data_IF_391601185423
#
_entry.id   IF_391601185423
#
_cell.length_a   1.000
_cell.length_b   1.000
_cell.length_c   1.000
_cell.angle_alpha   90.00
_cell.angle_beta   90.00
_cell.angle_gamma   90.00
#
_symmetry.space_group_name_H-M   'P 1'
#
loop_
_entity.id
_entity.type
_entity.pdbx_description
1 polymer ?
#
# COMPACT_ATOMS: atom_id res chain seq x y z
N UNK A 1 23.67 17.20 -27.89
CA UNK A 1 22.44 17.27 -27.64
C UNK A 1 21.61 19.09 -27.82
N UNK A 2 20.83 18.90 -28.16
CA UNK A 2 20.04 19.99 -28.47
C UNK A 2 18.66 20.23 -27.85
N UNK A 3 18.37 21.30 -27.26
CA UNK A 3 16.51 21.06 -26.92
C UNK A 3 15.80 20.42 -28.23
N UNK A 4 15.84 20.88 -29.10
CA UNK A 4 15.13 20.76 -30.37
C UNK A 4 15.20 19.31 -30.43
N UNK A 5 15.93 18.57 -30.14
CA UNK A 5 16.25 17.33 -30.70
C UNK A 5 16.06 16.13 -29.88
N UNK A 6 15.01 16.55 -28.17
CA UNK A 6 14.76 15.81 -27.26
C UNK A 6 13.39 15.54 -27.36
N UNK A 7 13.03 14.21 -27.75
CA UNK A 7 11.53 13.37 -27.76
C UNK A 7 11.74 12.48 -26.64
N UNK A 8 10.57 12.01 -25.75
CA UNK A 8 9.91 10.80 -25.33
C UNK A 8 10.18 9.73 -25.43
N UNK A 9 10.58 8.54 -25.22
CA UNK A 9 10.24 7.35 -25.42
C UNK A 9 9.00 7.26 -25.75
N UNK A 10 8.93 6.28 -27.32
CA UNK A 10 7.47 5.64 -27.76
C UNK A 10 6.53 5.37 -26.82
N UNK A 11 5.15 5.96 -26.82
CA UNK A 11 4.13 5.92 -25.81
C UNK A 11 3.83 6.31 -24.18
N UNK A 12 5.59 6.66 -24.01
CA UNK A 12 5.52 7.54 -22.71
C UNK A 12 4.04 8.70 -22.84
N UNK A 13 4.20 9.24 -23.74
CA UNK A 13 2.67 10.41 -23.86
C UNK A 13 1.69 9.65 -24.82
N UNK A 14 0.65 9.78 -24.36
CA UNK A 14 -0.83 9.84 -24.90
C UNK A 14 -1.79 10.76 -25.04
N UNK A 15 -2.08 11.07 -26.50
CA UNK A 15 -2.81 12.69 -26.45
C UNK A 15 -4.38 12.14 -25.77
N UNK A 16 -4.10 13.65 -25.05
CA UNK A 16 -5.72 13.46 -24.44
C UNK A 16 -6.72 13.40 -25.12
N UNK A 17 -7.76 12.71 -24.77
CA UNK A 17 -8.55 12.48 -25.41
C UNK A 17 -9.92 14.12 -25.24
N UNK A 18 -10.32 14.51 -26.36
CA UNK A 18 -10.90 15.38 -26.67
C UNK A 18 -12.40 15.56 -27.26
N UNK A 19 -13.18 15.25 -26.33
CA UNK A 19 -14.81 15.52 -26.44
C UNK A 19 -15.25 16.43 -27.24
N UNK A 20 -16.51 16.26 -28.01
CA UNK A 20 -17.40 17.58 -28.44
C UNK A 20 -16.16 17.80 -29.87
N UNK A 21 -16.10 17.20 -30.64
CA UNK A 21 -14.79 17.99 -31.84
C UNK A 21 -15.07 16.98 -32.91
N UNK A 22 -16.29 17.28 -33.61
CA UNK A 22 -17.11 16.72 -34.78
C UNK A 22 -17.31 15.34 -34.51
N UNK A 23 -17.87 15.08 -36.26
CA UNK A 23 -18.54 13.44 -36.10
C UNK A 23 -17.69 12.39 -36.24
N UNK A 24 -16.45 12.62 -37.49
CA UNK A 24 -14.90 12.19 -37.36
C UNK A 24 -14.38 11.88 -36.29
N UNK A 25 -14.42 12.54 -35.42
CA UNK A 25 -13.64 11.98 -33.91
C UNK A 25 -14.16 10.95 -32.82
N UNK A 26 -15.45 10.58 -33.35
CA UNK A 26 -15.98 9.93 -32.24
C UNK A 26 -16.77 9.93 -31.15
N UNK A 27 -16.18 10.99 -30.65
CA UNK A 27 -16.89 11.74 -29.50
C UNK A 27 -17.28 12.81 -29.64
N UNK A 28 -18.05 13.12 -30.68
CA UNK A 28 -18.54 14.54 -31.36
C UNK A 28 -20.15 14.47 -30.31
N UNK A 29 -21.09 14.87 -30.99
CA UNK A 29 -22.38 15.45 -30.61
C UNK A 29 -22.80 15.43 -28.69
N UNK A 30 -22.28 13.66 -28.76
CA UNK A 30 -23.04 13.85 -27.01
C UNK A 30 -21.83 13.31 -26.03
N UNK A 31 -20.52 13.73 -26.39
CA UNK A 31 -19.47 13.37 -26.04
C UNK A 31 -19.16 12.46 -24.97
N UNK A 32 -19.89 11.43 -25.28
CA UNK A 32 -19.47 10.23 -24.87
C UNK A 32 -20.68 9.63 -23.28
N UNK A 33 -21.64 10.81 -23.24
CA UNK A 33 -22.72 10.77 -22.52
C UNK A 33 -24.00 10.32 -22.77
N UNK A 34 -24.37 9.53 -23.88
CA UNK A 34 -25.43 9.37 -24.06
C UNK A 34 -26.66 10.72 -24.11
N UNK A 35 -27.59 10.57 -24.10
CA UNK A 35 -29.08 10.96 -24.38
C UNK A 35 -29.86 11.65 -23.09
N UNK A 36 -29.30 12.66 -22.79
CA UNK A 36 -30.70 13.36 -21.68
C UNK A 36 -30.25 12.57 -20.47
N UNK A 37 -30.85 13.04 -19.64
CA UNK A 37 -30.95 11.86 -18.16
C UNK A 37 -29.91 12.80 -17.20
N UNK A 38 -29.89 12.38 -15.77
CA UNK A 38 -28.88 12.96 -14.83
C UNK A 38 -27.54 13.02 -14.82
N UNK A 39 -26.86 11.53 -15.45
CA UNK A 39 -25.51 12.10 -15.96
C UNK A 39 -24.63 12.78 -16.71
N UNK A 40 -26.01 12.80 -18.11
CA UNK A 40 -25.68 13.87 -19.35
C UNK A 40 -25.58 15.46 -19.16
N UNK A 41 -25.96 15.82 -18.09
CA UNK A 41 -26.15 17.20 -17.03
C UNK A 41 -24.89 17.82 -16.56
N UNK A 42 -24.21 18.75 -16.71
CA UNK A 42 -23.34 19.68 -16.19
C UNK A 42 -23.66 19.51 -15.07
N UNK A 43 -21.99 19.34 -14.17
CA UNK A 43 -22.03 19.16 -12.02
C UNK A 43 -22.08 17.56 -12.41
N UNK A 44 -22.61 16.67 -13.54
CA UNK A 44 -23.00 15.12 -13.30
C UNK A 44 -23.81 15.03 -12.39
N UNK A 45 -24.91 14.16 -12.86
CA UNK A 45 -26.10 13.98 -12.24
C UNK A 45 -25.20 13.58 -10.71
N UNK A 46 -25.26 14.44 -9.46
CA UNK A 46 -23.61 13.88 -8.36
C UNK A 46 -25.04 13.06 -7.56
N UNK A 47 -25.37 11.63 -8.26
CA UNK A 47 -25.50 10.27 -7.32
C UNK A 47 -24.02 10.11 -6.35
N UNK A 48 -24.35 10.46 -4.93
CA UNK A 48 -23.45 10.45 -3.89
C UNK A 48 -22.86 9.00 -4.26
N UNK A 49 -21.34 8.53 -3.58
CA UNK A 49 -20.90 7.41 -3.92
C UNK A 49 -21.87 6.48 -2.54
N UNK A 50 -22.54 5.62 -2.73
CA UNK A 50 -23.24 4.72 -1.96
C UNK A 50 -25.10 5.08 -1.81
N UNK A 51 -25.12 5.96 -3.17
CA UNK A 51 -26.32 5.87 -3.45
C UNK A 51 -27.63 5.18 -4.30
N UNK A 52 -27.99 4.33 -3.69
CA UNK A 52 -28.81 2.86 -4.72
C UNK A 52 -30.03 3.32 -5.04
N UNK A 53 -30.38 4.82 -5.55
CA UNK A 53 -31.58 4.66 -6.33
C UNK A 53 -33.06 5.01 -5.61
N UNK A 54 -32.89 5.10 -3.76
CA UNK A 54 -34.17 5.54 -2.81
C UNK A 54 -34.18 4.47 -2.36
N UNK A 55 -33.44 3.21 -2.56
CA UNK A 55 -33.31 2.04 -1.63
C UNK A 55 -32.42 2.46 -0.32
N UNK A 56 -32.58 1.51 0.68
CA UNK A 56 -31.41 2.04 1.92
C UNK A 56 -30.12 1.35 1.50
N UNK A 57 -28.92 2.00 1.65
CA UNK A 57 -27.74 2.02 1.18
C UNK A 57 -27.30 0.84 2.07
N UNK A 58 -26.24 -0.48 1.54
CA UNK A 58 -25.60 -1.27 1.85
C UNK A 58 -24.60 -1.18 3.54
N UNK A 59 -24.17 0.31 3.12
CA UNK A 59 -23.47 0.69 4.12
C UNK A 59 -24.21 1.37 5.86
N UNK A 60 -25.41 1.21 5.33
CA UNK A 60 -26.37 1.55 6.54
C UNK A 60 -28.07 0.14 6.59
N UNK A 61 -27.50 -0.72 6.09
CA UNK A 61 -28.04 -2.00 6.13
C UNK A 61 -27.44 -2.97 6.99
N UNK A 62 -26.04 -2.82 6.92
CA UNK A 62 -25.55 -3.79 7.77
C UNK A 62 -24.89 -3.45 8.81
N UNK A 63 -25.02 -3.44 10.16
CA UNK A 63 -24.44 -3.42 11.34
C UNK A 63 -23.07 -3.06 11.44
N UNK A 64 -22.55 -1.94 11.98
CA UNK A 64 -20.89 -1.26 12.47
C UNK A 64 -20.91 -3.01 13.50
N UNK A 65 -19.65 -3.23 12.87
CA UNK A 65 -18.91 -4.93 14.10
C UNK A 65 -17.48 -4.31 14.25
N UNK A 66 -16.98 -4.51 15.02
CA UNK A 66 -15.55 -4.11 15.17
C UNK A 66 -15.46 -3.00 16.31
N UNK A 67 -14.54 -2.97 16.93
CA UNK A 67 -13.51 -1.43 17.34
C UNK A 67 -12.04 -1.38 16.76
N UNK A 68 -11.54 -0.17 17.13
CA UNK A 68 -10.23 0.06 16.34
C UNK A 68 -9.48 0.03 17.78
N UNK A 69 -8.62 -1.03 17.89
CA UNK A 69 -7.26 -0.66 18.97
C UNK A 69 -6.35 0.00 18.67
N UNK A 70 -6.26 0.50 19.74
CA UNK A 70 -5.12 2.01 19.83
C UNK A 70 -3.46 1.26 20.01
N UNK A 71 -3.73 0.17 20.32
CA UNK A 71 -2.51 -0.76 20.70
C UNK A 71 -1.83 -1.59 19.07
N UNK A 72 -2.78 -1.48 18.32
CA UNK A 72 -2.38 -2.18 16.79
C UNK A 72 -1.39 -1.71 16.35
N UNK A 73 -1.17 -0.60 16.06
CA UNK A 73 0.13 0.46 16.00
C UNK A 73 1.30 0.32 16.18
N UNK A 74 1.60 0.08 17.84
CA UNK A 74 2.58 0.28 18.91
C UNK A 74 3.19 -0.89 18.30
N UNK A 75 3.11 -1.99 18.05
CA UNK A 75 4.15 -3.17 17.23
C UNK A 75 3.96 -3.54 15.92
N UNK A 76 5.23 -3.24 15.30
CA UNK A 76 5.56 -3.60 13.72
C UNK A 76 5.90 -4.86 13.81
N UNK A 77 5.64 -5.36 12.56
CA UNK A 77 6.37 -6.51 12.18
C UNK A 77 7.10 -6.30 11.13
N UNK A 78 8.61 -7.06 11.63
CA UNK A 78 9.48 -7.17 10.82
C UNK A 78 9.59 -8.68 10.24
N UNK A 79 10.30 -8.14 8.79
CA UNK A 79 10.10 -9.95 8.21
C UNK A 79 11.55 -10.06 7.95
N UNK A 80 11.97 -11.67 7.88
CA UNK A 80 13.12 -12.21 7.92
C UNK A 80 14.06 -11.53 6.37
N UNK A 81 13.66 -11.60 5.74
CA UNK A 81 14.00 -11.11 4.51
C UNK A 81 14.96 -9.81 4.48
N UNK A 82 13.62 -8.99 5.16
CA UNK A 82 14.13 -7.37 5.57
C UNK A 82 15.30 -7.31 6.21
N UNK A 83 15.07 -8.33 7.27
CA UNK A 83 16.77 -8.45 8.49
C UNK A 83 18.06 -8.51 7.93
N UNK A 84 17.65 -9.65 6.67
CA UNK A 84 18.85 -10.00 5.88
C UNK A 84 19.76 -9.00 5.10
N UNK A 85 18.91 -7.85 4.78
CA UNK A 85 19.46 -6.73 4.49
C UNK A 85 20.69 -5.63 5.31
N UNK A 86 20.10 -6.13 6.53
CA UNK A 86 21.01 -5.71 7.38
C UNK A 86 22.85 -6.13 8.04
N UNK A 87 23.77 -5.24 8.35
CA UNK A 87 24.99 -6.15 8.62
C UNK A 87 24.37 -7.30 9.93
N UNK A 88 25.36 -8.10 9.81
CA UNK A 88 25.21 -9.18 10.50
C UNK A 88 25.93 -8.35 11.87
N UNK A 89 25.12 -9.28 12.94
CA UNK A 89 25.65 -8.80 14.42
C UNK A 89 24.29 -8.79 15.32
N UNK A 90 24.28 -8.00 16.69
CA UNK A 90 23.11 -7.61 17.09
C UNK A 90 22.38 -6.81 16.94
N UNK A 91 20.84 -7.33 16.68
CA UNK A 91 20.19 -6.18 16.37
C UNK A 91 19.20 -5.82 17.48
N UNK A 92 18.85 -4.57 18.02
CA UNK A 92 17.82 -4.55 19.07
C UNK A 92 16.68 -3.57 18.38
N UNK A 93 15.95 -3.13 18.79
CA UNK A 93 14.85 -1.71 18.42
C UNK A 93 15.43 -1.00 18.16
N UNK A 94 16.27 -0.15 18.73
CA UNK A 94 16.47 0.95 18.09
C UNK A 94 17.80 0.70 16.66
N UNK A 95 18.01 -0.26 16.42
CA UNK A 95 18.71 -0.55 15.11
C UNK A 95 17.65 -0.81 14.11
N UNK A 96 16.86 -1.28 14.75
CA UNK A 96 15.25 -1.56 13.68
C UNK A 96 14.63 -0.54 13.24
N UNK A 97 14.71 0.56 14.46
CA UNK A 97 14.06 2.05 13.39
C UNK A 97 15.35 2.59 12.73
N UNK A 98 16.34 2.52 13.09
CA UNK A 98 17.86 3.27 12.64
C UNK A 98 17.65 3.03 11.64
N UNK A 99 17.58 1.51 11.27
CA UNK A 99 17.59 0.77 9.60
C UNK A 99 16.20 1.68 8.95
N UNK A 100 15.22 1.72 9.15
CA UNK A 100 13.62 2.30 8.85
C UNK A 100 12.90 0.97 8.58
N UNK A 101 13.47 0.18 8.96
CA UNK A 101 12.36 -1.69 8.96
C UNK A 101 10.73 -0.98 9.48
N UNK A 102 11.02 -0.45 10.81
CA UNK A 102 10.13 -0.28 11.62
C UNK A 102 9.75 1.37 11.95
N UNK A 103 8.38 1.70 11.77
CA UNK A 103 8.29 2.94 12.20
C UNK A 103 8.55 3.73 12.75
N UNK A 104 8.48 5.18 13.15
CA UNK A 104 9.20 5.89 14.13
C UNK A 104 8.04 5.93 15.79
N UNK A 105 6.52 5.59 15.22
CA UNK A 105 5.45 5.39 16.28
C UNK A 105 5.57 3.92 16.60
N UNK A 106 5.99 3.38 16.33
CA UNK A 106 5.90 2.13 17.12
C UNK A 106 6.98 1.51 18.60
N UNK A 107 6.45 1.02 19.44
CA UNK A 107 7.07 0.89 20.64
C UNK A 107 7.53 -0.60 20.58
N UNK A 108 7.04 -1.36 19.79
CA UNK A 108 7.39 -2.85 19.58
C UNK A 108 8.00 -3.15 18.20
N UNK A 109 8.71 -4.45 18.11
CA UNK A 109 8.65 -5.21 17.19
C UNK A 109 8.64 -6.24 17.00
N UNK A 110 7.97 -7.20 16.14
CA UNK A 110 7.37 -8.30 16.17
C UNK A 110 8.39 -9.18 14.93
N UNK A 111 9.20 -10.20 14.90
CA UNK A 111 9.94 -10.86 13.47
C UNK A 111 8.65 -11.95 13.43
N UNK A 112 8.44 -11.89 12.03
CA UNK A 112 7.83 -12.97 11.09
C UNK A 112 8.46 -13.59 10.74
N UNK A 113 8.22 -15.02 10.03
CA UNK A 113 8.85 -15.71 9.65
C UNK A 113 8.19 -15.43 7.85
N UNK A 114 9.07 -14.38 7.13
CA UNK A 114 8.77 -14.62 5.70
C UNK A 114 10.22 -14.30 4.92
N UNK A 115 10.40 -14.95 3.80
CA UNK A 115 11.83 -14.88 3.25
C UNK A 115 13.04 -15.65 3.83
N UNK A 116 14.46 -15.72 3.54
CA UNK A 116 15.40 -16.35 4.16
C UNK A 116 16.08 -15.14 4.84
N UNK A 117 17.13 -16.41 5.47
CA UNK A 117 17.66 -15.74 6.51
C UNK A 117 19.24 -16.10 6.42
N UNK A 118 20.21 -15.46 5.70
CA UNK A 118 21.46 -16.05 5.26
C UNK A 118 22.63 -15.78 6.19
N UNK A 119 22.63 -14.26 6.87
CA UNK A 119 23.17 -13.83 7.91
C UNK A 119 22.65 -14.52 9.62
N UNK A 120 23.78 -14.12 10.27
CA UNK A 120 23.71 -14.54 12.00
C UNK A 120 23.65 -13.44 12.42
N UNK A 121 21.77 -13.35 13.08
CA UNK A 121 21.73 -12.22 14.11
C UNK A 121 21.58 -12.72 15.60
N UNK A 122 21.56 -11.69 16.12
CA UNK A 122 21.09 -11.81 17.68
C UNK A 122 19.97 -10.37 17.94
N UNK A 123 18.86 -10.85 18.45
CA UNK A 123 18.01 -9.95 18.23
C UNK A 123 17.74 -9.55 19.45
N UNK A 124 18.06 -8.84 20.05
CA UNK A 124 17.81 -8.29 21.44
C UNK A 124 16.28 -7.49 21.94
N UNK A 125 15.48 -8.08 22.70
CA UNK A 125 14.11 -7.08 23.00
C UNK A 125 13.34 -6.75 22.45
N UNK A 126 13.12 -7.90 21.21
CA UNK A 126 12.30 -8.32 20.24
C UNK A 126 11.15 -9.72 20.04
N UNK A 127 9.79 -9.17 19.87
CA UNK A 127 9.38 -10.82 19.72
C UNK A 127 9.28 -11.12 18.39
N UNK A 128 9.49 -13.05 18.46
CA UNK A 128 9.83 -13.39 17.35
C UNK A 128 8.57 -14.53 17.24
N UNK A 129 7.85 -14.83 16.57
CA UNK A 129 7.04 -16.59 15.69
C UNK A 129 7.78 -17.10 16.55
N UNK A 130 7.12 -18.81 16.54
CA UNK A 130 7.84 -19.57 16.82
C UNK A 130 8.49 -20.22 15.54
N UNK A 131 8.07 -19.93 14.29
CA UNK A 131 8.87 -20.48 12.72
C UNK A 131 9.90 -19.29 12.52
N UNK A 132 9.75 -17.73 13.22
CA UNK A 132 10.97 -17.09 13.03
C UNK A 132 11.81 -17.61 13.45
N UNK A 133 11.82 -17.75 15.01
CA UNK A 133 12.86 -18.01 15.90
C UNK A 133 13.20 -19.49 15.54
N UNK A 134 12.70 -20.06 14.85
CA UNK A 134 13.12 -21.65 14.50
C UNK A 134 13.98 -21.28 13.42
N UNK A 135 14.25 -20.55 12.32
CA UNK A 135 14.97 -19.65 11.04
C UNK A 135 16.36 -19.50 11.80
N UNK A 136 15.81 -18.24 12.18
CA UNK A 136 16.82 -17.62 13.15
C UNK A 136 18.29 -18.58 13.76
N UNK A 137 17.19 -19.11 14.50
CA UNK A 137 18.05 -20.64 15.55
C UNK A 137 19.20 -21.63 14.58
N UNK A 138 18.09 -21.98 13.42
CA UNK A 138 18.79 -22.59 11.83
C UNK A 138 19.72 -21.84 11.70
N UNK A 139 19.87 -20.31 11.49
CA UNK A 139 20.85 -19.94 11.15
C UNK A 139 22.43 -19.67 11.63
N UNK A 140 22.17 -20.00 13.09
CA UNK A 140 23.24 -20.15 13.70
C UNK A 140 23.01 -18.41 14.97
N UNK A 141 21.95 -18.03 14.69
CA UNK A 141 21.57 -16.72 15.75
C UNK A 141 20.48 -17.10 17.15
N UNK A 142 20.74 -15.67 17.49
CA UNK A 142 20.10 -16.02 19.31
C UNK A 142 18.66 -15.06 19.38
N UNK A 143 17.47 -15.41 19.36
CA UNK A 143 17.05 -14.28 20.27
C UNK A 143 16.57 -14.26 21.55
N UNK A 144 17.11 -12.83 22.42
CA UNK A 144 17.18 -12.56 23.60
C UNK A 144 16.23 -12.14 24.36
N UNK A 145 15.46 -12.74 24.87
CA UNK A 145 14.49 -11.38 25.77
C UNK A 145 14.61 -10.53 25.90
#
# INVERSE_FOLDING_TARGET
MRLNTLKPADGARQERTRVGRGIGSGLGKTAGRGHKGSFARSGKGKIKAGFEGGQMPMQRRLPKIGFRSKLAKDTAEVLLYQLDKLDAGDIDFAALKAAKLVPSTAKQAKIVKKGELTKKFVLKGVLATAGAKAAIEAAGGKVEE
#
